data_IF_635818071154
#
_entry.id   IF_635818071154
#
_cell.length_a   1.000
_cell.length_b   1.000
_cell.length_c   1.000
_cell.angle_alpha   90.00
_cell.angle_beta   90.00
_cell.angle_gamma   90.00
#
_symmetry.space_group_name_H-M   'P 1'
#
loop_
_entity.id
_entity.type
_entity.pdbx_description
1 polymer ?
#
# COMPACT_ATOMS: atom_id res chain seq x y z
N UNK A 1 15.61 -19.96 16.56
CA UNK A 1 14.19 -19.98 16.86
C UNK A 1 13.51 -18.52 16.31
N UNK A 2 12.36 -19.35 15.18
CA UNK A 2 11.79 -17.96 14.93
C UNK A 2 11.03 -17.48 15.48
N UNK A 3 11.20 -16.01 15.45
CA UNK A 3 10.70 -15.06 16.56
C UNK A 3 8.68 -15.11 16.01
N UNK A 4 7.99 -15.49 16.55
CA UNK A 4 6.54 -15.89 16.65
C UNK A 4 6.32 -14.50 16.38
N UNK A 5 6.34 -13.46 17.37
CA UNK A 5 6.26 -12.15 17.32
C UNK A 5 6.51 -11.08 15.73
N UNK A 6 7.28 -11.55 14.69
CA UNK A 6 7.44 -11.37 13.98
C UNK A 6 6.83 -11.68 12.86
N UNK A 7 6.27 -13.00 12.81
CA UNK A 7 5.50 -13.96 11.77
C UNK A 7 3.97 -13.03 12.04
N UNK A 8 3.41 -13.03 13.37
CA UNK A 8 2.44 -12.31 13.66
C UNK A 8 2.13 -11.15 13.21
N UNK A 9 3.44 -10.01 13.39
CA UNK A 9 3.11 -8.82 12.52
C UNK A 9 2.89 -8.32 11.60
N UNK A 10 3.80 -9.03 10.73
CA UNK A 10 3.71 -9.74 9.07
C UNK A 10 2.28 -10.22 8.55
N UNK A 11 1.72 -11.22 9.13
CA UNK A 11 0.61 -11.58 9.35
C UNK A 11 -0.57 -10.63 8.94
N UNK A 12 -0.82 -9.86 10.37
CA UNK A 12 -1.81 -9.01 10.69
C UNK A 12 -1.05 -7.67 9.53
N UNK A 13 -0.24 -7.22 9.69
CA UNK A 13 0.35 -5.78 8.20
C UNK A 13 -0.88 -6.50 7.27
N UNK A 14 -0.28 -7.84 6.85
CA UNK A 14 -0.97 -8.15 5.33
C UNK A 14 -2.18 -7.91 5.45
N UNK A 15 -2.87 -8.45 6.21
CA UNK A 15 -4.32 -8.56 6.49
C UNK A 15 -4.78 -7.14 6.76
N UNK A 16 -4.14 -6.24 7.41
CA UNK A 16 -4.41 -4.87 7.15
C UNK A 16 -4.39 -4.09 5.62
N UNK A 17 -3.39 -4.52 4.93
CA UNK A 17 -3.51 -3.76 3.71
C UNK A 17 -4.61 -4.15 3.09
N UNK A 18 -4.67 -6.06 2.98
CA UNK A 18 -5.64 -6.43 2.09
C UNK A 18 -7.28 -5.61 2.30
N UNK A 19 -7.56 -5.68 3.78
CA UNK A 19 -8.80 -4.84 4.18
C UNK A 19 -9.04 -3.55 3.98
N UNK A 20 -7.76 -2.47 3.72
CA UNK A 20 -7.76 -1.01 3.04
C UNK A 20 -7.91 -1.14 1.43
N UNK A 21 -7.69 -2.07 0.98
CA UNK A 21 -7.87 -2.23 -0.21
C UNK A 21 -9.50 -2.92 -0.82
N UNK A 22 -10.05 -3.36 0.00
CA UNK A 22 -11.64 -4.04 0.00
C UNK A 22 -12.28 -2.76 0.02
N UNK A 23 -12.08 -1.93 1.41
CA UNK A 23 -12.05 -0.60 1.39
C UNK A 23 -12.24 0.69 0.55
N UNK A 24 -11.46 0.49 -0.19
CA UNK A 24 -10.61 1.56 -1.45
C UNK A 24 -11.56 1.05 -2.48
N UNK A 25 -11.87 -0.01 -2.40
CA UNK A 25 -12.53 -0.82 -4.22
C UNK A 25 -13.61 -0.33 -4.23
N UNK A 26 -14.49 -0.42 -3.09
CA UNK A 26 -15.73 0.10 -3.22
C UNK A 26 -15.96 1.68 -3.14
N UNK A 27 -15.14 2.68 -3.14
CA UNK A 27 -15.06 3.95 -3.79
C UNK A 27 -14.61 3.93 -5.01
N UNK A 28 -13.92 3.02 -5.79
CA UNK A 28 -13.79 3.21 -6.98
C UNK A 28 -15.04 2.59 -8.15
N UNK A 29 -15.33 3.33 -8.92
CA UNK A 29 -16.85 3.19 -9.66
C UNK A 29 -16.52 3.44 -11.33
N UNK A 30 -15.70 4.35 -11.90
CA UNK A 30 -15.08 4.04 -13.03
C UNK A 30 -13.95 4.19 -13.31
N UNK A 31 -13.55 3.87 -14.57
CA UNK A 31 -12.18 3.92 -15.01
C UNK A 31 -11.08 4.98 -14.80
N UNK A 32 -11.95 5.84 -15.05
CA UNK A 32 -10.78 7.44 -14.68
C UNK A 32 -10.59 7.45 -12.73
N UNK A 33 -11.45 6.86 -11.98
CA UNK A 33 -11.05 6.99 -10.47
C UNK A 33 -10.19 5.80 -10.37
N UNK A 34 -9.70 5.03 -11.14
CA UNK A 34 -8.85 3.48 -10.86
C UNK A 34 -7.38 4.25 -11.70
N UNK A 35 -7.35 5.01 -12.92
CA UNK A 35 -6.04 5.15 -13.26
C UNK A 35 -5.68 6.77 -12.51
N UNK A 36 -6.94 7.80 -12.24
CA UNK A 36 -6.77 8.61 -12.17
C UNK A 36 -6.99 9.06 -10.57
N UNK A 37 -7.12 8.44 -9.63
CA UNK A 37 -7.78 8.57 -7.91
C UNK A 37 -8.62 9.22 -7.67
N UNK A 38 -9.68 9.42 -8.93
CA UNK A 38 -10.96 10.13 -8.93
C UNK A 38 -10.04 11.78 -9.00
N UNK A 39 -8.73 12.07 -9.45
CA UNK A 39 -7.87 13.64 -9.48
C UNK A 39 -8.48 14.32 -8.62
N UNK A 40 -8.90 13.53 -7.10
CA UNK A 40 -8.50 13.91 -5.41
C UNK A 40 -7.43 13.78 -5.02
N UNK A 41 -6.61 13.02 -5.42
CA UNK A 41 -5.07 12.91 -4.65
C UNK A 41 -4.50 14.13 -4.50
N UNK A 42 -4.28 14.61 -3.24
CA UNK A 42 -3.66 16.02 -3.27
C UNK A 42 -2.14 16.01 -3.06
N UNK A 43 -1.24 16.31 -3.21
CA UNK A 43 -0.28 17.05 -3.70
C UNK A 43 0.68 15.89 -2.52
N UNK A 44 0.19 15.76 -0.95
CA UNK A 44 0.97 15.49 -0.21
C UNK A 44 1.04 13.58 -0.67
N UNK A 45 -0.12 13.08 -0.41
CA UNK A 45 -0.93 11.64 -0.53
C UNK A 45 0.45 11.07 -2.12
N UNK A 46 -0.14 12.47 -2.95
CA UNK A 46 1.05 11.74 -4.30
C UNK A 46 2.60 11.27 -4.63
N UNK A 47 2.82 12.36 -3.22
CA UNK A 47 4.33 13.02 -2.93
C UNK A 47 4.98 11.37 -1.89
N UNK A 48 3.96 10.99 -1.10
CA UNK A 48 4.40 9.87 0.05
C UNK A 48 4.41 8.73 -0.98
N UNK A 49 3.29 8.36 -2.15
CA UNK A 49 3.39 7.21 -3.00
C UNK A 49 4.39 6.94 -3.61
N UNK A 50 5.03 7.92 -4.35
CA UNK A 50 5.91 8.17 -5.22
C UNK A 50 7.15 7.75 -4.36
N UNK A 51 7.60 8.50 -3.09
CA UNK A 51 8.48 7.96 -2.10
C UNK A 51 7.96 6.23 -1.66
N UNK A 52 7.20 5.86 -1.82
CA UNK A 52 7.13 4.45 -0.89
C UNK A 52 7.10 3.53 -2.62
N UNK A 53 6.76 3.66 -3.72
CA UNK A 53 7.29 3.13 -4.98
C UNK A 53 8.55 2.92 -5.29
N UNK A 54 9.54 4.03 -4.91
CA UNK A 54 10.36 3.90 -5.13
C UNK A 54 11.42 3.10 -4.20
N UNK A 55 10.56 2.38 -2.88
CA UNK A 55 11.04 1.51 -2.16
C UNK A 55 10.61 -0.08 -2.05
N UNK A 56 11.49 -0.42 -3.12
CA UNK A 56 10.88 -2.21 -3.34
C UNK A 56 11.73 -2.91 -2.11
N UNK A 57 11.51 -4.15 -1.87
CA UNK A 57 12.10 -5.29 -1.30
C UNK A 57 13.62 -5.87 -1.57
N UNK A 58 13.96 -5.09 -2.50
CA UNK A 58 15.40 -5.44 -3.48
C UNK A 58 15.91 -3.71 -2.71
N UNK A 59 16.04 -2.83 -2.26
CA UNK A 59 17.07 -1.48 -2.26
C UNK A 59 17.10 -1.98 -0.78
N UNK A 60 16.13 -2.84 0.08
CA UNK A 60 16.29 -3.02 1.70
C UNK A 60 17.45 -3.99 1.63
N UNK A 61 18.18 -5.06 0.25
CA UNK A 61 18.56 -6.35 0.34
C UNK A 61 19.60 -5.93 0.05
N UNK A 62 19.81 -4.71 -0.35
CA UNK A 62 21.49 -3.86 -1.14
C UNK A 62 22.17 -4.57 -1.70
N UNK A 63 21.47 -4.68 -3.36
CA UNK A 63 21.77 -5.04 -4.60
C UNK A 63 21.79 -3.66 -5.23
#
# INVERSE_FOLDING_TARGET
>A
MANQGVLITIIVYNFLLIAIGFWAKKRTSNQDDFYLGGRGLGPFLTALSASASSSSAWSLLGV
#
